data_IF_219589631813
#
_entry.id   IF_219589631813
#
_cell.length_a   1.000
_cell.length_b   1.000
_cell.length_c   1.000
_cell.angle_alpha   90.00
_cell.angle_beta   90.00
_cell.angle_gamma   90.00
#
_symmetry.space_group_name_H-M   'P 1'
#
loop_
_entity.id
_entity.type
_entity.pdbx_description
1 polymer ?
#
# COMPACT_ATOMS: atom_id res chain seq x y z
N UNK A 1 -30.75 -6.77 -1.90
CA UNK A 1 -29.91 -5.45 -2.68
C UNK A 1 -28.21 -6.13 -2.25
N UNK A 2 -27.78 -7.44 -2.49
CA UNK A 2 -26.82 -7.81 -1.92
C UNK A 2 -25.49 -7.24 -2.98
N UNK A 3 -24.69 -5.85 -2.63
CA UNK A 3 -23.43 -5.15 -2.64
C UNK A 3 -22.41 -6.29 -3.15
N UNK A 4 -22.37 -6.25 -4.82
CA UNK A 4 -21.34 -7.31 -5.35
C UNK A 4 -20.55 -6.63 -5.36
N UNK A 5 -19.55 -6.44 -4.39
CA UNK A 5 -18.36 -5.41 -4.06
C UNK A 5 -17.70 -7.29 -4.77
N UNK A 6 -16.99 -7.09 -5.75
CA UNK A 6 -16.11 -8.00 -6.16
C UNK A 6 -15.31 -8.50 -5.03
N UNK A 7 -15.00 -9.32 -4.28
CA UNK A 7 -14.23 -9.55 -3.29
C UNK A 7 -12.76 -9.39 -4.12
N UNK A 8 -11.70 -8.41 -3.14
CA UNK A 8 -11.23 -7.52 -3.78
C UNK A 8 -10.31 -7.75 -5.34
N UNK A 9 -10.11 -9.15 -5.78
CA UNK A 9 -8.98 -9.31 -6.72
C UNK A 9 -8.06 -9.30 -5.25
N UNK A 10 -6.58 -10.11 -6.12
CA UNK A 10 -5.42 -9.88 -5.35
C UNK A 10 -5.16 -8.50 -5.94
N UNK A 11 -5.29 -7.81 -4.94
CA UNK A 11 -4.84 -6.33 -4.89
C UNK A 11 -3.45 -5.76 -5.45
N UNK A 12 -3.15 -5.19 -6.31
CA UNK A 12 -1.99 -4.66 -6.41
C UNK A 12 -1.40 -3.85 -4.87
N UNK A 13 0.02 -4.09 -5.00
CA UNK A 13 0.79 -3.00 -3.72
C UNK A 13 0.15 -1.62 -3.46
N UNK A 14 -0.18 -1.29 -4.43
CA UNK A 14 -0.95 0.13 -4.41
C UNK A 14 -2.06 0.17 -3.75
N UNK A 15 -2.95 -0.87 -4.68
CA UNK A 15 -4.50 -0.96 -4.09
C UNK A 15 -4.60 -1.30 -2.52
N UNK A 16 -3.52 -2.16 -1.97
CA UNK A 16 -3.47 -2.59 -0.46
C UNK A 16 -2.82 -1.09 0.16
N UNK A 17 -1.96 -0.53 -0.15
CA UNK A 17 -1.97 0.62 0.92
C UNK A 17 -3.15 1.54 0.57
N UNK A 18 -3.60 1.94 -0.42
CA UNK A 18 -4.67 2.57 -0.86
C UNK A 18 -5.56 3.64 0.49
N UNK A 19 -5.90 2.68 1.28
CA UNK A 19 -7.09 3.12 2.51
C UNK A 19 -5.86 3.70 3.51
N UNK A 20 -4.42 3.50 3.47
CA UNK A 20 -3.70 4.09 4.22
C UNK A 20 -2.74 5.79 3.95
N UNK A 21 -3.12 6.12 2.70
CA UNK A 21 -1.97 7.22 1.65
C UNK A 21 -3.28 8.48 2.41
N UNK A 22 -4.47 8.54 2.78
CA UNK A 22 -4.93 10.20 2.93
C UNK A 22 -4.31 10.92 2.10
N UNK A 23 -3.19 12.19 2.94
CA UNK A 23 -2.81 12.84 2.28
C UNK A 23 -1.56 12.76 1.31
N UNK A 24 -0.99 11.49 1.44
CA UNK A 24 -0.15 11.12 0.64
C UNK A 24 0.09 10.56 -0.41
N UNK A 25 0.75 10.70 -1.61
CA UNK A 25 0.97 10.09 -2.45
C UNK A 25 1.89 9.19 -2.86
N UNK A 26 1.78 8.49 -3.75
CA UNK A 26 2.30 7.04 -3.72
C UNK A 26 3.69 7.69 -4.79
N UNK A 27 4.74 7.69 -4.26
CA UNK A 27 5.96 8.00 -4.96
C UNK A 27 6.95 7.08 -5.75
N UNK A 28 6.95 5.71 -4.89
CA UNK A 28 7.32 4.52 -5.62
C UNK A 28 6.89 3.52 -5.26
N UNK A 29 7.46 2.19 -5.77
CA UNK A 29 6.72 1.14 -5.77
C UNK A 29 7.95 -0.10 -6.50
N UNK A 30 8.27 -0.96 -5.04
CA UNK A 30 9.24 -2.03 -5.66
C UNK A 30 8.89 -3.26 -5.06
N UNK A 31 8.48 -4.11 -6.23
CA UNK A 31 8.17 -5.25 -6.18
C UNK A 31 8.90 -6.48 -5.98
N UNK A 32 9.41 -7.37 -4.65
CA UNK A 32 10.09 -8.54 -4.76
C UNK A 32 9.66 -9.67 -4.50
N UNK A 33 9.10 -10.67 -5.66
CA UNK A 33 8.29 -11.88 -5.64
C UNK A 33 7.10 -11.91 -4.36
N UNK A 34 7.34 -12.03 -3.27
CA UNK A 34 6.53 -12.28 -1.76
C UNK A 34 6.46 -10.88 -1.23
N UNK A 35 7.21 -9.89 -1.63
CA UNK A 35 7.65 -8.96 -0.89
C UNK A 35 7.50 -7.32 -1.24
N UNK A 36 6.69 -6.24 -1.10
CA UNK A 36 6.71 -5.34 -2.04
C UNK A 36 6.65 -4.34 -0.91
N UNK A 37 7.76 -3.33 -1.46
CA UNK A 37 7.75 -1.98 -0.59
C UNK A 37 7.14 -0.68 -1.48
N UNK A 38 6.15 0.06 -0.88
CA UNK A 38 5.30 1.27 -1.61
C UNK A 38 5.64 2.28 -0.50
N UNK A 39 6.26 3.08 -1.00
CA UNK A 39 7.20 4.82 -0.71
C UNK A 39 5.83 5.88 -1.13
N UNK A 40 5.22 6.41 -0.38
CA UNK A 40 4.38 7.59 -0.21
C UNK A 40 4.74 8.50 0.39
N UNK A 41 4.72 10.10 -0.26
CA UNK A 41 5.16 11.21 0.16
C UNK A 41 3.83 12.27 0.43
N UNK A 42 3.70 12.88 1.45
CA UNK A 42 2.72 13.84 1.71
C UNK A 42 3.27 15.53 1.50
N UNK A 43 2.33 16.63 1.18
CA UNK A 43 2.85 17.74 1.23
C UNK A 43 3.35 18.15 2.31
N UNK A 44 4.68 19.03 1.78
CA UNK A 44 5.24 19.15 3.67
C UNK A 44 6.91 18.30 3.80
N UNK A 45 7.38 17.15 2.81
CA UNK A 45 7.86 16.32 3.07
C UNK A 45 8.15 15.38 4.26
N UNK A 46 6.75 15.16 4.05
CA UNK A 46 6.54 13.61 5.28
C UNK A 46 6.45 12.43 4.13
N UNK A 47 7.42 11.37 5.07
CA UNK A 47 7.52 10.15 3.65
C UNK A 47 6.86 8.82 4.63
N UNK A 48 5.87 8.00 4.21
CA UNK A 48 5.67 6.73 4.57
C UNK A 48 5.81 5.84 3.49
N UNK A 49 6.89 4.59 4.34
CA UNK A 49 7.15 3.40 3.29
C UNK A 49 6.27 2.21 4.04
N UNK A 50 5.81 1.62 3.39
CA UNK A 50 4.65 0.66 3.69
C UNK A 50 5.37 -0.76 3.35
N UNK A 51 5.39 -1.95 4.11
CA UNK A 51 6.34 -2.95 3.53
C UNK A 51 4.67 -3.98 3.37
N UNK A 52 5.43 -4.43 2.47
CA UNK A 52 3.70 -5.24 2.21
C UNK A 52 4.22 -6.75 1.93
N UNK A 53 3.23 -8.07 2.04
CA UNK A 53 3.67 -9.29 1.79
C UNK A 53 2.91 -9.99 0.47
N UNK A 54 2.85 -10.66 -0.08
CA UNK A 54 2.23 -11.38 -0.87
C UNK A 54 1.98 -12.44 0.10
N UNK A 55 -0.22 -12.53 -0.23
CA UNK A 55 -0.24 -13.74 -0.04
C UNK A 55 -1.28 -14.26 -0.97
N UNK A 56 -1.76 -15.66 -0.17
CA UNK A 56 -2.87 -16.41 -1.51
C UNK A 56 -4.25 -15.30 -2.12
N UNK A 57 -4.16 -14.63 -1.26
CA UNK A 57 -5.67 -13.25 -1.66
C UNK A 57 -5.17 -11.85 -2.06
N UNK A 58 -3.65 -11.95 -2.19
CA UNK A 58 -3.44 -10.30 -2.88
C UNK A 58 -2.09 -10.08 -1.47
N UNK A 59 -2.22 -8.71 -1.70
CA UNK A 59 -0.96 -7.50 -1.24
C UNK A 59 -1.26 -7.05 0.31
N UNK A 60 -0.77 -7.26 1.06
CA UNK A 60 -1.32 -6.93 2.55
C UNK A 60 -0.05 -6.07 3.33
N UNK A 61 -0.09 -5.12 3.71
CA UNK A 61 0.31 -4.12 4.74
C UNK A 61 1.01 -4.62 5.94
N UNK A 62 2.03 -5.05 6.39
CA UNK A 62 2.51 -5.60 7.31
C UNK A 62 3.07 -4.65 7.93
N UNK A 63 3.68 -3.49 7.98
CA UNK A 63 4.28 -2.97 8.74
C UNK A 63 4.18 -1.01 7.64
N UNK A 64 4.21 0.08 8.56
CA UNK A 64 4.80 0.97 8.18
C UNK A 64 5.70 1.90 8.68
N UNK A 65 6.47 2.49 8.05
CA UNK A 65 7.44 3.51 8.80
C UNK A 65 6.99 4.74 8.20
N UNK A 66 6.69 5.41 9.40
CA UNK A 66 6.48 7.48 8.72
C UNK A 66 7.89 8.20 8.84
N UNK A 67 8.64 8.61 8.48
CA UNK A 67 9.64 9.88 8.51
C UNK A 67 8.80 11.00 8.33
N UNK A 68 9.29 12.37 8.74
CA UNK A 68 9.70 13.67 9.08
C UNK A 68 10.80 14.11 9.26
N UNK A 69 10.76 15.00 8.60
CA UNK A 69 11.99 15.97 8.03
C UNK A 69 11.77 17.37 8.68
#
# INVERSE_FOLDING_TARGET
MDLDIPGPGTPTPEEAVAPYLNAYVIADVEEEQTSATVTAEAPGGATRVFDLTLRDDGWWPDSYVECRS
#
